data_IF_548933208650
#
_entry.id   IF_548933208650
#
_cell.length_a   1.000
_cell.length_b   1.000
_cell.length_c   1.000
_cell.angle_alpha   90.00
_cell.angle_beta   90.00
_cell.angle_gamma   90.00
#
_symmetry.space_group_name_H-M   'P 1'
#
loop_
_entity.id
_entity.type
_entity.pdbx_description
1 polymer ?
#
# COMPACT_ATOMS: atom_id res chain seq x y z
N UNK A 1 7.27 7.26 29.21
CA UNK A 1 5.71 7.10 28.79
C UNK A 1 5.63 5.88 28.47
N UNK A 2 4.65 5.29 28.75
CA UNK A 2 3.33 3.98 28.34
C UNK A 2 2.68 5.52 27.09
N UNK A 3 3.06 4.65 25.61
CA UNK A 3 2.20 4.99 24.75
C UNK A 3 1.20 3.93 24.52
N UNK A 4 0.16 4.71 24.71
CA UNK A 4 -1.55 3.15 24.49
C UNK A 4 -1.24 3.70 22.80
N UNK A 5 -1.33 2.78 22.32
CA UNK A 5 -2.21 2.93 20.69
C UNK A 5 -3.60 2.28 20.49
N UNK A 6 -4.62 2.44 19.91
CA UNK A 6 -5.69 2.15 19.95
C UNK A 6 -5.97 1.03 18.88
N UNK A 7 -4.85 0.75 17.89
CA UNK A 7 -5.30 -0.08 17.19
C UNK A 7 -3.35 -0.64 16.81
N UNK A 8 -3.15 -1.56 16.60
CA UNK A 8 -1.49 -2.71 16.31
C UNK A 8 -2.56 -3.09 15.01
N UNK A 9 -1.71 -2.82 13.51
CA UNK A 9 -1.87 -3.28 12.59
C UNK A 9 -0.52 -3.84 12.28
N UNK A 10 -1.06 -5.54 11.79
CA UNK A 10 0.56 -6.44 11.96
C UNK A 10 0.20 -6.90 10.23
N UNK A 11 1.61 -6.19 9.31
CA UNK A 11 2.04 -6.13 7.89
C UNK A 11 1.51 -4.64 7.29
N UNK A 12 2.67 -4.41 6.87
CA UNK A 12 2.44 -3.44 6.13
C UNK A 12 2.47 -3.12 4.44
N UNK A 13 1.62 -3.99 4.14
CA UNK A 13 1.31 -4.57 2.61
C UNK A 13 0.36 -3.53 2.15
N UNK A 14 -0.71 -3.53 1.44
CA UNK A 14 -1.74 -3.29 0.56
C UNK A 14 -3.19 -3.11 1.38
N UNK A 15 -3.32 -3.88 2.48
CA UNK A 15 -4.62 -4.05 3.19
C UNK A 15 -4.16 -2.90 4.85
N UNK A 16 -2.83 -3.56 5.17
CA UNK A 16 -2.73 -2.97 6.18
C UNK A 16 -2.04 -1.26 6.40
N UNK A 17 -1.68 -0.89 5.12
CA UNK A 17 -1.75 1.05 4.56
C UNK A 17 -2.89 1.30 4.59
N UNK A 18 -4.04 0.49 3.91
CA UNK A 18 -5.07 0.96 3.67
C UNK A 18 -6.07 1.17 4.57
N UNK A 19 -5.65 0.22 5.81
CA UNK A 19 -6.30 0.71 7.37
C UNK A 19 -5.80 1.40 7.98
N UNK A 20 -4.26 1.71 7.96
CA UNK A 20 -3.90 2.84 8.45
C UNK A 20 -3.99 4.24 8.12
N UNK A 21 -4.55 4.13 6.58
CA UNK A 21 -5.17 5.68 6.08
C UNK A 21 -6.22 6.18 7.23
N UNK A 22 -7.23 5.18 7.23
CA UNK A 22 -8.54 5.35 7.72
C UNK A 22 -8.43 5.69 9.34
N UNK A 23 -7.21 4.94 9.91
CA UNK A 23 -7.12 5.42 11.36
C UNK A 23 -6.44 7.13 11.25
N UNK A 24 -5.60 7.49 10.85
CA UNK A 24 -5.49 8.49 10.17
C UNK A 24 -6.32 9.60 9.95
N UNK A 25 -7.43 9.55 9.39
CA UNK A 25 -8.80 10.16 8.95
C UNK A 25 -9.16 10.60 9.95
N UNK A 26 -8.97 9.34 10.69
CA UNK A 26 -10.22 8.93 12.38
C UNK A 26 -9.38 10.27 13.24
N UNK A 27 -8.66 10.13 13.38
CA UNK A 27 -7.05 10.69 14.09
C UNK A 27 -7.13 9.83 15.65
N UNK A 28 -6.79 8.57 15.09
CA UNK A 28 -6.94 7.42 15.85
C UNK A 28 -5.67 6.93 16.15
N UNK A 29 -5.12 6.96 17.17
CA UNK A 29 -3.39 6.28 17.09
C UNK A 29 -3.83 5.06 17.06
N UNK A 30 -2.38 4.88 16.31
CA UNK A 30 -2.03 3.25 15.72
C UNK A 30 -1.12 2.90 15.16
N UNK A 31 -0.20 1.97 15.38
CA UNK A 31 1.06 1.34 14.96
C UNK A 31 0.92 0.25 13.77
N UNK A 32 1.73 0.46 12.62
CA UNK A 32 1.90 -0.64 11.25
C UNK A 32 3.05 -1.09 11.94
N UNK A 33 3.26 -2.68 11.77
CA UNK A 33 4.85 -2.90 12.40
C UNK A 33 4.64 -4.31 11.12
N UNK A 34 5.82 -4.24 10.20
CA UNK A 34 6.22 -4.97 9.25
C UNK A 34 7.63 -5.64 9.59
N UNK A 35 7.56 -6.52 8.80
CA UNK A 35 8.69 -7.80 9.21
C UNK A 35 9.76 -7.29 8.45
N UNK A 36 9.47 -6.82 7.21
CA UNK A 36 10.35 -6.18 6.20
C UNK A 36 10.86 -5.06 6.72
N UNK A 37 11.97 -4.44 5.76
CA UNK A 37 12.69 -2.84 5.98
C UNK A 37 11.59 -2.03 4.80
N UNK A 38 10.63 -2.61 4.38
CA UNK A 38 9.91 -1.55 3.30
C UNK A 38 8.62 -2.02 2.94
N UNK A 39 7.79 -0.89 2.95
CA UNK A 39 6.00 -1.04 3.04
C UNK A 39 6.23 -1.92 1.68
N UNK A 40 4.83 -2.57 1.68
CA UNK A 40 4.52 -3.24 0.44
C UNK A 40 5.62 -4.70 -0.04
N UNK A 41 5.99 -5.02 0.91
CA UNK A 41 7.67 -5.91 0.43
C UNK A 41 7.11 -6.82 -0.37
N UNK A 42 6.02 -7.42 -0.25
CA UNK A 42 5.16 -8.79 -1.08
C UNK A 42 5.30 -8.27 -2.86
N UNK A 43 5.10 -6.99 -3.19
CA UNK A 43 4.95 -6.67 -4.36
C UNK A 43 6.34 -6.00 -4.96
N UNK A 44 7.51 -5.78 -3.99
CA UNK A 44 8.67 -5.46 -4.06
C UNK A 44 9.49 -6.68 -4.31
N UNK A 45 9.67 -7.58 -3.36
CA UNK A 45 10.70 -8.75 -3.85
C UNK A 45 9.74 -10.38 -3.66
N UNK A 46 8.77 -10.38 -3.44
CA UNK A 46 8.02 -11.49 -3.42
C UNK A 46 7.42 -11.73 -4.70
N UNK A 47 7.99 -11.03 -5.91
CA UNK A 47 7.46 -11.21 -7.70
C UNK A 47 8.46 -11.37 -8.23
N UNK A 48 8.12 -12.07 -9.48
CA UNK A 48 9.16 -11.94 -10.30
C UNK A 48 9.60 -11.17 -11.45
N UNK A 49 10.87 -10.88 -12.30
CA UNK A 49 11.05 -9.61 -12.70
C UNK A 49 10.06 -8.92 -13.97
N UNK A 50 9.47 -10.12 -14.48
CA UNK A 50 8.54 -10.07 -15.59
C UNK A 50 7.31 -10.08 -15.14
N UNK A 51 6.73 -9.85 -13.84
CA UNK A 51 5.57 -9.50 -13.21
C UNK A 51 4.65 -8.81 -13.72
N UNK A 52 3.52 -8.92 -14.27
CA UNK A 52 2.35 -7.82 -14.23
C UNK A 52 1.25 -8.39 -13.96
N UNK A 53 0.25 -7.34 -13.44
CA UNK A 53 -1.21 -7.78 -12.90
C UNK A 53 -1.71 -8.31 -13.70
N UNK A 54 -3.13 -9.61 -13.42
CA UNK A 54 -3.59 -10.15 -14.09
C UNK A 54 -5.01 -9.62 -14.32
N UNK A 55 -5.38 -8.79 -13.51
CA UNK A 55 -6.44 -7.78 -13.80
C UNK A 55 -6.07 -6.30 -14.04
N UNK A 56 -7.15 -5.80 -14.76
CA UNK A 56 -7.04 -4.01 -15.32
C UNK A 56 -6.58 -3.25 -14.18
N UNK A 57 -5.83 -2.42 -14.43
CA UNK A 57 -5.44 -1.71 -13.45
C UNK A 57 -6.26 -0.71 -12.59
N UNK A 58 -7.47 -0.62 -12.97
CA UNK A 58 -8.57 0.19 -12.29
C UNK A 58 -8.85 -0.27 -11.08
N UNK A 59 -8.41 -1.92 -10.97
CA UNK A 59 -8.70 -3.11 -9.74
C UNK A 59 -7.98 -2.43 -8.78
N UNK A 60 -6.93 -2.26 -8.78
CA UNK A 60 -5.94 -1.75 -8.14
C UNK A 60 -5.82 -0.44 -7.03
N UNK A 61 -6.60 -0.64 -6.18
CA UNK A 61 -6.72 0.26 -5.09
C UNK A 61 -6.16 0.74 -4.05
N UNK A 62 -6.11 1.69 -3.77
CA UNK A 62 -5.32 2.03 -2.11
C UNK A 62 -6.84 3.38 -1.92
N UNK A 63 -7.20 3.52 -0.90
CA UNK A 63 -7.83 4.34 -0.18
C UNK A 63 -7.43 5.78 -0.68
N UNK A 64 -8.00 6.96 -1.43
CA UNK A 64 -7.81 7.89 -2.25
C UNK A 64 -6.27 8.27 -3.07
N UNK A 65 -5.76 6.69 -3.59
CA UNK A 65 -5.34 6.42 -4.67
C UNK A 65 -5.63 5.25 -5.51
N UNK A 66 -6.72 5.62 -6.24
CA UNK A 66 -7.64 5.32 -6.86
C UNK A 66 -6.19 5.49 -8.68
N UNK A 67 -6.34 4.36 -9.37
CA UNK A 67 -6.10 3.92 -10.82
C UNK A 67 -6.32 5.51 -11.46
N UNK A 68 -5.79 6.45 -11.92
CA UNK A 68 -5.84 7.57 -12.81
C UNK A 68 -5.34 8.07 -14.02
N UNK A 69 -4.35 7.32 -14.29
CA UNK A 69 -3.32 7.22 -15.84
C UNK A 69 -3.98 6.84 -17.00
N UNK A 70 -3.50 6.93 -18.04
CA UNK A 70 -4.13 7.12 -19.01
C UNK A 70 -4.47 5.10 -19.72
N UNK A 71 -4.66 4.35 -18.79
CA UNK A 71 -4.44 2.89 -19.38
C UNK A 71 -5.19 2.29 -18.08
N UNK A 72 -6.44 2.49 -17.57
CA UNK A 72 -7.02 1.59 -17.22
C UNK A 72 -7.51 0.36 -17.05
N UNK A 73 -7.46 -0.06 -18.29
CA UNK A 73 -7.73 -1.61 -18.91
C UNK A 73 -6.75 -2.69 -19.10
N UNK A 74 -5.53 -1.35 -18.91
CA UNK A 74 -3.57 -2.02 -18.84
C UNK A 74 -3.98 -3.07 -17.65
N UNK A 75 -2.44 -3.60 -17.73
CA UNK A 75 -1.48 -4.50 -16.90
C UNK A 75 -0.69 -3.74 -16.30
N UNK A 76 -0.28 -3.61 -14.46
CA UNK A 76 0.86 -2.82 -14.41
C UNK A 76 1.86 -4.19 -14.18
N UNK A 77 3.25 -3.56 -14.54
CA UNK A 77 4.30 -4.45 -14.34
C UNK A 77 4.64 -3.88 -12.88
N UNK A 78 4.96 -5.05 -12.41
CA UNK A 78 6.28 -4.63 -10.89
C UNK A 78 6.65 -3.31 -10.53
N UNK A 79 7.15 -2.79 -11.37
CA UNK A 79 7.79 -1.53 -10.97
C UNK A 79 6.93 -0.13 -10.97
N UNK A 80 6.10 -0.49 -11.79
CA UNK A 80 4.45 0.89 -11.52
C UNK A 80 4.42 0.20 -10.11
N UNK A 81 3.23 -1.16 -9.96
CA UNK A 81 3.18 -0.99 -8.23
C UNK A 81 4.00 -0.83 -7.24
N UNK A 82 5.37 -1.08 -7.69
CA UNK A 82 6.30 -0.19 -6.36
C UNK A 82 6.21 1.03 -6.47
N UNK A 83 6.42 1.76 -7.23
CA UNK A 83 6.28 3.11 -7.54
C UNK A 83 4.86 3.84 -6.92
N UNK A 84 3.95 3.20 -7.41
CA UNK A 84 2.11 3.83 -6.31
C UNK A 84 2.58 3.30 -5.09
N UNK A 85 3.25 2.43 -4.33
CA UNK A 85 2.92 2.30 -2.87
C UNK A 85 3.90 2.89 -2.40
N UNK A 86 5.41 3.72 -3.09
CA UNK A 86 6.38 4.72 -2.52
C UNK A 86 5.37 6.08 -2.61
N UNK A 87 4.82 6.50 -3.53
CA UNK A 87 3.75 7.75 -3.18
C UNK A 87 2.69 7.43 -2.57
N UNK A 88 2.05 6.51 -2.38
CA UNK A 88 0.96 6.21 -1.36
C UNK A 88 1.46 6.36 0.02
N UNK A 89 2.93 5.84 0.28
CA UNK A 89 3.46 6.21 1.84
C UNK A 89 3.94 7.48 2.25
N UNK A 90 3.82 8.03 0.53
CA UNK A 90 4.73 9.18 1.21
C UNK A 90 3.40 10.46 1.16
N UNK A 91 2.36 10.21 0.70
CA UNK A 91 1.50 11.22 0.40
C UNK A 91 0.28 10.75 1.64
N UNK A 92 0.68 9.83 2.31
CA UNK A 92 -0.69 9.27 3.15
C UNK A 92 -0.43 8.52 4.74
N UNK A 93 1.16 8.04 4.85
CA UNK A 93 1.62 7.39 6.14
C UNK A 93 2.91 8.59 6.59
#
# INVERSE_FOLDING_TARGET
>A
MNNFYDMIIVGGGQAGLSSSYYFIQHNRDHIVLEKSDSPANVWRTDRWDSFTLLTPNWTFRLPEAEYSDQNPEGFMPREEINSRFDHYVEQYQ
#
